data_IF_779016822695
#
_entry.id   IF_779016822695
#
_cell.length_a   1.000
_cell.length_b   1.000
_cell.length_c   1.000
_cell.angle_alpha   90.00
_cell.angle_beta   90.00
_cell.angle_gamma   90.00
#
_symmetry.space_group_name_H-M   'P 1'
#
loop_
_entity.id
_entity.type
_entity.pdbx_description
1 polymer ?
#
# COMPACT_ATOMS: atom_id res chain seq x y z
N UNK A 1 6.96 3.89 -9.85
CA UNK A 1 7.43 2.52 -9.03
C UNK A 1 8.28 2.99 -7.77
N UNK A 2 8.17 3.01 -6.81
CA UNK A 2 8.55 3.52 -6.04
C UNK A 2 9.88 2.48 -5.22
N UNK A 3 10.34 1.34 -5.60
CA UNK A 3 11.20 0.57 -5.02
C UNK A 3 10.73 -0.46 -4.25
N UNK A 4 9.81 -0.22 -3.47
CA UNK A 4 9.35 -1.34 -2.58
C UNK A 4 8.32 -1.86 -2.81
N UNK A 5 8.66 -3.43 -3.34
CA UNK A 5 7.93 -4.46 -3.32
C UNK A 5 6.30 -4.77 -2.85
N UNK A 6 6.31 -4.43 -2.09
CA UNK A 6 4.65 -4.26 -1.20
C UNK A 6 4.14 -3.23 -1.91
N UNK A 7 4.92 -2.23 -1.85
CA UNK A 7 3.33 -1.13 -2.29
C UNK A 7 3.26 -1.05 -3.81
N UNK A 8 4.24 -1.20 -4.87
CA UNK A 8 4.29 -1.43 -6.01
C UNK A 8 3.29 -2.39 -6.53
N UNK A 9 3.25 -3.51 -6.44
CA UNK A 9 2.69 -5.03 -6.26
C UNK A 9 0.99 -4.67 -5.84
N UNK A 10 0.53 -3.89 -4.61
CA UNK A 10 -0.49 -3.39 -4.29
C UNK A 10 -0.80 -2.29 -5.37
N UNK A 11 -0.03 -1.31 -6.10
CA UNK A 11 -0.38 -0.30 -7.00
C UNK A 11 -0.78 -1.15 -8.12
N UNK A 12 -0.08 -1.83 -8.68
CA UNK A 12 -0.27 -2.66 -9.77
C UNK A 12 -1.40 -3.65 -9.60
N UNK A 13 -1.83 -4.09 -8.37
CA UNK A 13 -3.04 -4.92 -8.49
C UNK A 13 -4.11 -3.55 -8.68
N UNK A 14 -4.26 -2.49 -8.10
CA UNK A 14 -5.13 -2.02 -8.15
C UNK A 14 -5.87 -0.98 -9.01
N UNK A 15 -4.33 -0.65 -9.81
CA UNK A 15 -4.44 -0.45 -11.88
C UNK A 15 -4.90 -1.57 -12.70
N UNK A 16 -4.89 -2.37 -12.14
CA UNK A 16 -5.10 -3.65 -13.14
C UNK A 16 -6.70 -4.30 -13.17
N UNK A 17 -6.68 -4.09 -11.62
CA UNK A 17 -7.87 -5.01 -10.99
C UNK A 17 -9.34 -4.12 -10.78
N UNK A 18 -8.97 -2.83 -10.29
CA UNK A 18 -9.97 -2.04 -9.38
C UNK A 18 -9.75 -2.56 -7.84
N UNK A 19 -9.29 -3.42 -7.82
CA UNK A 19 -9.32 -3.38 -6.23
C UNK A 19 -7.74 -3.61 -5.47
N UNK A 20 -8.12 -3.70 -4.06
CA UNK A 20 -6.75 -4.08 -3.46
C UNK A 20 -7.55 -4.44 -1.98
N UNK A 21 -6.34 -5.43 -1.66
CA UNK A 21 -6.73 -5.91 -0.05
C UNK A 21 -6.88 -4.77 0.88
N UNK A 22 -7.87 -4.53 2.11
CA UNK A 22 -7.65 -3.97 3.06
C UNK A 22 -6.17 -3.88 3.24
N UNK A 23 -5.33 -4.67 3.87
CA UNK A 23 -4.06 -4.54 4.11
C UNK A 23 -2.84 -4.40 3.22
N UNK A 24 -3.39 -4.18 1.85
CA UNK A 24 -2.74 -3.19 0.93
C UNK A 24 -3.13 -1.89 1.15
N UNK A 25 -3.79 -1.00 1.22
CA UNK A 25 -4.78 -0.13 1.44
C UNK A 25 -3.96 0.53 2.76
N UNK A 26 -4.10 -0.01 3.62
CA UNK A 26 -3.54 0.41 4.80
C UNK A 26 -1.90 0.74 4.09
N UNK A 27 -1.09 0.07 4.23
CA UNK A 27 0.19 0.24 4.01
C UNK A 27 0.50 1.19 2.80
N UNK A 28 -0.04 1.10 1.49
CA UNK A 28 0.19 2.20 0.56
C UNK A 28 -0.70 3.98 1.13
N UNK A 29 -1.18 3.75 1.61
CA UNK A 29 -1.80 4.83 2.20
C UNK A 29 -1.02 5.62 3.28
N UNK A 30 -0.11 4.63 4.20
CA UNK A 30 0.64 5.09 5.26
C UNK A 30 2.07 5.74 4.41
N UNK A 31 2.61 4.57 3.74
CA UNK A 31 3.57 5.17 3.41
C UNK A 31 3.96 6.45 2.43
N UNK A 32 2.41 6.51 1.33
CA UNK A 32 2.34 8.11 0.49
C UNK A 32 2.05 9.18 1.13
N UNK A 33 1.54 8.97 2.78
CA UNK A 33 1.08 10.29 3.81
C UNK A 33 2.59 10.50 4.62
N UNK A 34 3.36 9.64 5.25
CA UNK A 34 4.19 9.63 6.18
C UNK A 34 5.76 8.95 5.59
N UNK A 35 5.91 8.04 4.89
CA UNK A 35 7.10 7.66 4.29
C UNK A 35 7.37 8.99 3.24
N UNK A 36 6.53 9.18 2.17
CA UNK A 36 6.99 9.97 1.13
C UNK A 36 6.43 11.39 0.98
N UNK A 37 5.83 12.08 2.22
CA UNK A 37 5.40 13.15 2.66
C UNK A 37 3.81 13.71 1.88
N UNK A 38 3.85 13.31 0.90
CA UNK A 38 2.76 13.54 -0.20
C UNK A 38 1.18 13.97 0.58
N UNK A 39 0.75 14.82 -0.29
CA UNK A 39 -0.58 14.90 -0.13
C UNK A 39 -1.55 13.99 -0.26
N UNK A 40 -1.95 13.48 0.58
CA UNK A 40 -3.24 12.23 1.48
C UNK A 40 -4.00 12.52 0.25
N UNK A 41 -4.39 13.58 -0.22
CA UNK A 41 -5.59 13.60 -1.00
C UNK A 41 -5.44 13.11 -2.32
N UNK A 42 -4.06 13.13 -2.90
CA UNK A 42 -4.11 13.34 -4.35
C UNK A 42 -4.00 11.13 -4.20
N UNK A 43 -4.00 10.67 -2.98
CA UNK A 43 -3.84 8.93 -3.02
C UNK A 43 -5.43 8.68 -2.86
N UNK A 44 -6.88 9.61 -2.05
CA UNK A 44 -7.35 9.42 -1.97
C UNK A 44 -8.26 9.43 -3.53
N UNK A 45 -8.30 10.42 -4.50
CA UNK A 45 -8.63 10.64 -5.63
C UNK A 45 -8.23 9.73 -6.51
N UNK A 46 -7.10 9.25 -6.43
CA UNK A 46 -6.77 7.82 -7.04
C UNK A 46 -7.14 6.72 -6.92
N UNK A 47 -7.48 6.61 -5.58
CA UNK A 47 -8.73 5.38 -4.80
C UNK A 47 -10.02 5.43 -5.47
N UNK A 48 -10.33 6.71 -5.67
CA UNK A 48 -11.75 7.07 -6.25
C UNK A 48 -12.08 6.66 -7.48
N UNK A 49 -10.55 7.34 -8.46
CA UNK A 49 -10.47 6.81 -9.72
C UNK A 49 -10.91 5.09 -10.15
N UNK A 50 -10.21 4.29 -8.98
CA UNK A 50 -9.67 3.62 -9.67
C UNK A 50 -10.29 1.91 -8.84
N UNK A 51 -10.78 2.39 -7.52
CA UNK A 51 -11.52 1.44 -6.65
C UNK A 51 -13.37 0.93 -7.46
N UNK A 52 -13.27 -0.62 -8.21
CA UNK A 52 -14.60 -0.53 -8.27
C UNK A 52 -15.71 -0.37 -7.01
N UNK A 53 -15.01 -0.61 -5.39
CA UNK A 53 -16.03 -0.68 -4.26
C UNK A 53 -15.46 1.07 -3.94
N UNK A 54 -15.72 1.90 -4.73
CA UNK A 54 -15.40 2.91 -4.42
C UNK A 54 -16.51 3.10 -3.41
N UNK A 55 -16.62 3.77 -2.17
CA UNK A 55 -17.77 4.25 -1.50
C UNK A 55 -16.90 5.87 -1.08
N UNK A 56 -17.16 7.16 -0.78
CA UNK A 56 -16.70 8.59 -0.18
C UNK A 56 -16.07 8.49 0.87
N UNK A 57 -17.67 8.04 1.54
CA UNK A 57 -17.32 7.82 3.27
C UNK A 57 -15.82 7.32 3.68
N UNK A 58 -15.88 6.07 3.45
CA UNK A 58 -14.81 4.95 3.67
C UNK A 58 -13.86 5.50 2.98
N UNK A 59 -13.32 5.74 2.07
CA UNK A 59 -12.40 5.90 0.84
C UNK A 59 -11.41 7.14 2.10
N UNK A 60 -12.35 8.09 1.80
CA UNK A 60 -11.95 9.64 2.44
C UNK A 60 -11.43 9.53 4.17
N UNK A 61 -12.34 8.31 4.87
CA UNK A 61 -12.33 8.76 6.20
C UNK A 61 -11.16 7.59 6.17
N UNK A 62 -11.05 6.69 6.01
CA UNK A 62 -9.72 5.19 6.18
C UNK A 62 -8.79 6.70 5.58
N UNK A 63 -8.46 6.98 4.81
CA UNK A 63 -7.41 8.33 4.10
C UNK A 63 -7.11 9.05 5.26
N UNK A 64 -7.80 9.83 5.98
CA UNK A 64 -7.66 10.70 6.53
C UNK A 64 -7.00 10.03 8.04
N UNK A 65 -7.59 8.91 8.22
CA UNK A 65 -7.02 8.47 9.37
C UNK A 65 -5.72 7.99 9.28
N UNK A 66 -5.38 7.13 7.99
CA UNK A 66 -4.03 6.32 7.91
C UNK A 66 -3.09 8.47 8.09
N UNK A 67 -3.19 8.88 7.18
CA UNK A 67 -2.95 10.25 7.25
C UNK A 67 -2.17 10.61 8.32
N UNK A 68 -3.36 10.55 9.30
CA UNK A 68 -3.68 10.91 11.07
C UNK A 68 -3.73 12.70 11.47
N UNK A 69 -4.65 13.26 10.09
CA UNK A 69 -5.40 14.28 10.11
C UNK A 69 -6.66 13.95 10.68
N UNK A 70 -7.14 13.40 10.85
CA UNK A 70 -8.65 12.48 11.09
C UNK A 70 -8.37 13.15 13.22
N UNK A 71 -9.50 12.87 13.66
CA UNK A 71 -9.31 12.70 15.46
C UNK A 71 -9.43 11.16 15.93
N UNK A 72 -8.73 10.66 15.83
CA UNK A 72 -7.47 9.85 16.53
C UNK A 72 -6.81 9.93 17.18
N UNK A 73 -7.04 9.35 18.42
CA UNK A 73 -6.32 10.13 19.59
C UNK A 73 -5.19 9.03 19.64
N UNK A 74 -4.66 7.94 18.79
CA UNK A 74 -3.86 7.49 18.21
C UNK A 74 -2.43 8.40 17.88
N UNK A 75 -1.49 8.52 18.43
CA UNK A 75 -0.60 9.52 17.39
C UNK A 75 0.63 8.95 16.88
N UNK A 76 0.74 8.96 15.37
CA UNK A 76 1.60 8.18 15.07
C UNK A 76 1.46 6.74 14.24
N UNK A 77 0.40 6.67 13.51
CA UNK A 77 -0.06 5.06 13.00
C UNK A 77 0.99 5.13 11.72
N UNK A 78 2.38 4.75 11.56
CA UNK A 78 3.31 4.40 10.27
C UNK A 78 3.02 3.40 10.59
N UNK A 79 3.22 2.65 9.27
CA UNK A 79 3.51 1.30 8.38
C UNK A 79 4.79 0.71 7.91
N UNK A 80 6.05 0.02 8.43
CA UNK A 80 7.00 -0.27 8.28
C UNK A 80 6.62 -1.47 7.16
N UNK A 81 6.63 -0.83 5.78
CA UNK A 81 5.91 -1.74 4.74
C UNK A 81 7.06 -2.58 4.41
N UNK A 82 8.33 -3.02 5.04
CA UNK A 82 8.99 -4.15 4.81
C UNK A 82 9.21 -5.23 5.85
N UNK A 83 8.76 -4.74 7.19
CA UNK A 83 7.84 -5.85 8.22
C UNK A 83 6.71 -6.28 8.02
N UNK A 84 5.79 -5.62 7.52
CA UNK A 84 4.16 -5.98 6.86
C UNK A 84 4.33 -7.05 5.72
N UNK A 85 5.19 -6.64 4.82
CA UNK A 85 5.68 -7.92 3.99
C UNK A 85 6.13 -8.97 4.01
N UNK A 86 7.39 -8.59 4.92
CA UNK A 86 8.09 -10.00 5.96
C UNK A 86 6.76 -10.69 6.54
N UNK A 87 5.97 -10.16 7.21
CA UNK A 87 4.33 -10.90 8.21
C UNK A 87 3.28 -11.12 6.92
N UNK A 88 3.09 -10.18 6.16
CA UNK A 88 1.96 -11.00 5.72
C UNK A 88 2.36 -11.37 4.16
N UNK A 89 2.99 -11.64 3.34
CA UNK A 89 3.49 -12.43 2.21
C UNK A 89 5.04 -12.93 2.39
N UNK A 90 5.49 -13.74 3.47
CA UNK A 90 6.62 -14.36 3.74
C UNK A 90 7.28 -14.94 2.65
N UNK A 91 6.83 -15.14 1.83
CA UNK A 91 7.50 -16.02 0.79
C UNK A 91 7.74 -15.30 -0.61
N UNK A 92 6.97 -14.19 -0.39
CA UNK A 92 7.28 -13.21 -1.62
C UNK A 92 5.79 -13.44 -2.81
N UNK A 93 4.90 -14.26 -2.83
CA UNK A 93 4.60 -14.87 -3.67
C UNK A 93 3.16 -14.14 -4.05
N UNK A 94 2.46 -13.32 -3.61
CA UNK A 94 1.69 -12.09 -3.54
C UNK A 94 3.02 -10.84 -4.22
N UNK A 95 4.12 -10.59 -4.20
CA UNK A 95 5.08 -9.56 -4.64
C UNK A 95 5.10 -10.10 -6.10
N UNK A 96 5.44 -11.44 -6.41
CA UNK A 96 5.77 -12.33 -7.95
C UNK A 96 4.80 -12.30 -8.40
N UNK A 97 3.61 -12.19 -8.04
CA UNK A 97 2.63 -12.45 -8.71
C UNK A 97 2.22 -11.45 -9.70
N UNK A 98 2.35 -10.18 -8.96
CA UNK A 98 2.01 -8.43 -9.18
C UNK A 98 3.47 -7.92 -10.20
N UNK A 99 4.59 -8.11 -9.42
CA UNK A 99 6.17 -8.23 -10.13
C UNK A 99 6.39 -9.14 -10.90
N UNK A 100 6.25 -9.63 -12.22
CA UNK A 100 7.13 -10.48 -12.65
C UNK A 100 8.45 -10.42 -12.71
N UNK A 101 8.94 -9.48 -12.91
CA UNK A 101 10.57 -8.68 -12.67
C UNK A 101 10.91 -9.80 -11.47
N UNK A 102 10.63 -9.67 -10.42
CA UNK A 102 11.06 -10.74 -9.26
C UNK A 102 10.71 -12.06 -9.13
N UNK A 103 10.16 -13.07 -9.95
CA UNK A 103 9.94 -14.17 -10.10
C UNK A 103 10.77 -14.59 -9.50
N UNK A 104 11.72 -14.47 -10.26
CA UNK A 104 13.27 -15.85 -10.24
C UNK A 104 14.07 -15.29 -8.83
N UNK A 105 13.95 -13.92 -7.99
CA UNK A 105 14.53 -14.01 -7.13
C UNK A 105 14.07 -14.81 -5.90
N UNK A 106 15.11 -14.54 -4.97
CA UNK A 106 14.98 -16.05 -4.01
C UNK A 106 14.39 -14.90 -2.82
N UNK A 107 13.32 -16.08 -1.81
CA UNK A 107 12.19 -15.31 -1.35
C UNK A 107 12.59 -14.11 0.13
N UNK A 108 13.88 -14.95 -0.01
CA UNK A 108 14.85 -13.90 1.11
C UNK A 108 15.03 -12.28 1.13
N UNK A 109 15.22 -12.34 -0.22
CA UNK A 109 15.97 -11.08 -0.86
C UNK A 109 14.53 -10.08 -2.00
N UNK A 110 13.48 -10.80 -1.66
CA UNK A 110 12.41 -9.96 -2.31
C UNK A 110 11.59 -8.88 -1.70
N UNK A 111 11.59 -8.68 -0.49
CA UNK A 111 11.74 -7.25 0.04
C UNK A 111 12.97 -6.59 0.38
N UNK A 112 14.19 -6.98 0.25
CA UNK A 112 15.45 -6.12 0.79
C UNK A 112 16.38 -6.91 -0.79
N UNK A 113 16.02 -6.27 -1.83
CA UNK A 113 17.20 -6.89 -3.14
C UNK A 113 17.63 -5.97 -3.41
N UNK A 114 18.03 -4.99 -2.45
CA UNK A 114 19.60 -4.09 -2.57
C UNK A 114 20.79 -4.67 -1.89
#
# INVERSE_FOLDING_TARGET
>A
MTGFPLVDANMRELEKTGFMSNRGRQNVASFLAKDLGIDWRLGAEWFESCLLDYDPCSNYGNWNYSAGVGDDPREDRHFNVVKQAKTYDENGDYAKLWIPELKDVPTENVYEPY
#
